data_IF_907763348532
#
_entry.id   IF_907763348532
#
_cell.length_a   1.000
_cell.length_b   1.000
_cell.length_c   1.000
_cell.angle_alpha   90.00
_cell.angle_beta   90.00
_cell.angle_gamma   90.00
#
_symmetry.space_group_name_H-M   'P 1'
#
loop_
_entity.id
_entity.type
_entity.pdbx_description
1 polymer ?
#
# COMPACT_ATOMS: atom_id res chain seq x y z
N UNK A 1 -16.94 -8.91 14.47
CA UNK A 1 -15.45 -9.37 15.23
C UNK A 1 -14.51 -9.04 14.26
N UNK A 2 -13.65 -8.13 14.58
CA UNK A 2 -12.54 -7.73 13.72
C UNK A 2 -12.22 -6.15 13.37
N UNK A 3 -13.13 -5.67 13.28
CA UNK A 3 -13.05 -4.17 13.14
C UNK A 3 -12.29 -3.09 14.28
N UNK A 4 -11.47 -2.41 13.95
CA UNK A 4 -10.74 -1.61 14.80
C UNK A 4 -12.03 -0.30 15.37
N UNK A 5 -12.16 -0.80 16.70
CA UNK A 5 -13.40 0.66 17.15
C UNK A 5 -12.38 1.89 17.54
N UNK A 6 -11.08 1.58 17.83
CA UNK A 6 -10.43 2.93 18.43
C UNK A 6 -9.18 2.71 18.43
N UNK A 7 -8.15 3.52 18.01
CA UNK A 7 -6.80 3.62 18.35
C UNK A 7 -6.24 4.72 19.18
N UNK A 8 -4.51 4.11 19.76
CA UNK A 8 -4.26 5.28 20.60
C UNK A 8 -3.15 5.52 20.08
N UNK A 9 -2.70 6.22 19.27
CA UNK A 9 -1.16 6.56 18.81
C UNK A 9 -0.45 8.13 19.46
N UNK A 10 0.87 7.77 20.33
CA UNK A 10 1.52 8.79 21.15
C UNK A 10 0.41 10.10 21.64
N UNK A 11 -0.58 9.15 22.43
CA UNK A 11 -1.48 9.49 23.65
C UNK A 11 -2.89 10.81 22.48
N UNK A 12 -2.97 10.81 20.99
CA UNK A 12 -3.85 10.80 20.34
C UNK A 12 -4.91 9.26 19.67
N UNK A 13 -6.43 10.21 20.15
CA UNK A 13 -7.34 8.88 20.18
C UNK A 13 -8.33 8.98 18.95
N UNK A 14 -8.03 7.90 17.94
CA UNK A 14 -9.01 7.99 16.71
C UNK A 14 -10.21 6.57 17.43
N UNK A 15 -11.13 6.97 16.85
CA UNK A 15 -12.60 6.04 16.57
C UNK A 15 -13.26 5.98 15.73
N UNK A 16 -13.34 5.01 15.34
CA UNK A 16 -13.79 4.51 14.13
C UNK A 16 -15.66 3.53 14.20
N UNK A 17 -16.08 3.73 13.15
CA UNK A 17 -17.85 3.30 12.48
C UNK A 17 -17.87 2.73 11.59
N UNK A 18 -18.39 1.92 11.68
CA UNK A 18 -18.52 0.26 10.29
C UNK A 18 -20.36 0.31 10.32
N UNK A 19 -20.82 -0.10 9.35
CA UNK A 19 -21.85 -1.13 9.04
C UNK A 19 -21.96 -2.15 8.84
N UNK A 20 -22.80 -2.96 8.53
CA UNK A 20 -23.55 -3.92 8.63
C UNK A 20 -22.38 -4.98 7.82
N UNK A 21 -22.02 -4.63 6.45
CA UNK A 21 -21.28 -4.77 5.56
C UNK A 21 -19.43 -5.34 6.23
N UNK A 22 -19.42 -4.75 7.39
CA UNK A 22 -17.33 -4.22 7.66
C UNK A 22 -17.14 -2.94 6.57
N UNK A 23 -17.83 -1.76 6.01
CA UNK A 23 -17.24 -0.88 5.66
C UNK A 23 -16.68 0.44 6.13
N UNK A 24 -15.68 0.66 6.85
CA UNK A 24 -15.16 1.75 7.21
C UNK A 24 -16.51 2.81 6.99
N UNK A 25 -17.59 3.70 7.72
CA UNK A 25 -18.01 4.90 7.65
C UNK A 25 -17.36 5.88 7.89
N UNK A 26 -16.45 6.05 8.99
CA UNK A 26 -16.10 7.10 9.79
C UNK A 26 -14.89 6.85 10.56
N UNK A 27 -13.65 7.80 10.33
CA UNK A 27 -12.90 7.71 11.69
C UNK A 27 -13.10 9.19 11.64
N UNK A 28 -12.91 9.12 13.24
CA UNK A 28 -12.95 10.86 13.83
C UNK A 28 -11.62 10.61 15.32
N UNK A 29 -10.53 11.95 14.66
CA UNK A 29 -9.54 12.29 15.24
C UNK A 29 -9.72 13.59 15.21
N UNK A 30 -9.47 14.45 17.19
CA UNK A 30 -8.86 15.42 17.22
C UNK A 30 -10.41 16.58 16.74
N UNK A 31 -11.39 15.82 16.64
CA UNK A 31 -12.71 16.40 15.82
C UNK A 31 -12.69 16.71 14.24
N UNK A 32 -11.79 16.35 14.01
CA UNK A 32 -11.88 16.18 11.98
C UNK A 32 -12.48 14.78 11.67
N UNK A 33 -13.08 14.75 11.29
CA UNK A 33 -14.25 13.61 10.67
C UNK A 33 -14.05 13.26 9.36
N UNK A 34 -13.21 12.12 9.23
CA UNK A 34 -13.05 11.89 7.62
C UNK A 34 -14.11 10.30 7.79
N UNK A 35 -14.74 10.54 6.59
CA UNK A 35 -16.25 9.12 6.05
C UNK A 35 -15.53 8.68 4.99
N UNK A 36 -15.85 7.88 4.40
CA UNK A 36 -15.86 6.82 2.99
C UNK A 36 -16.73 6.40 2.36
N UNK A 37 -16.93 6.61 1.17
CA UNK A 37 -17.77 5.60 0.70
C UNK A 37 -17.91 4.45 0.08
N UNK A 38 -18.69 3.75 -0.68
CA UNK A 38 -18.02 2.44 -1.23
C UNK A 38 -19.12 2.19 -2.89
N UNK A 39 -18.27 1.37 -3.35
CA UNK A 39 -19.67 1.05 -4.75
C UNK A 39 -20.44 0.27 -4.62
N UNK A 40 -20.92 -0.83 -4.97
CA UNK A 40 -21.88 -2.06 -5.17
C UNK A 40 -21.04 -3.31 -4.57
N UNK A 41 -20.05 -2.84 -5.28
CA UNK A 41 -18.63 -4.25 -4.92
C UNK A 41 -17.91 -3.93 -3.40
N UNK A 42 -17.98 -3.12 -2.56
CA UNK A 42 -17.61 -2.65 -1.47
C UNK A 42 -16.02 -2.48 -1.75
N UNK A 43 -15.87 -1.71 -2.37
CA UNK A 43 -14.58 -0.79 -3.23
C UNK A 43 -14.73 0.46 -2.78
N UNK A 44 -13.89 0.75 -1.61
CA UNK A 44 -13.80 2.78 -1.46
C UNK A 44 -13.48 3.51 -2.46
N UNK A 45 -14.43 4.50 -2.75
CA UNK A 45 -15.04 5.24 -4.19
C UNK A 45 -14.04 7.25 -3.33
N UNK A 46 -14.63 6.52 -2.22
CA UNK A 46 -14.11 8.43 -1.71
C UNK A 46 -13.73 8.30 -0.49
N UNK A 47 -12.84 9.22 -0.46
CA UNK A 47 -12.48 9.75 0.94
C UNK A 47 -12.27 11.08 1.43
N UNK A 48 -13.44 11.58 2.35
CA UNK A 48 -14.35 12.80 2.33
C UNK A 48 -13.65 13.67 3.90
N UNK A 49 -12.74 13.94 4.02
CA UNK A 49 -12.30 14.81 5.28
C UNK A 49 -13.30 15.93 5.37
N UNK A 50 -13.41 16.36 6.74
CA UNK A 50 -14.37 17.55 6.93
C UNK A 50 -15.18 18.01 5.88
N UNK A 51 -15.79 17.33 5.02
CA UNK A 51 -17.03 17.38 4.18
C UNK A 51 -16.35 17.76 2.86
N UNK A 52 -14.97 17.48 2.74
CA UNK A 52 -14.89 17.69 1.46
C UNK A 52 -14.22 16.59 0.93
N UNK A 53 -14.30 16.44 -0.38
CA UNK A 53 -13.45 15.27 -1.15
C UNK A 53 -11.74 15.07 -1.34
N UNK A 54 -11.49 14.39 -0.18
CA UNK A 54 -10.14 14.19 0.26
C UNK A 54 -9.17 13.45 -0.91
N UNK A 55 -9.95 12.21 -1.18
CA UNK A 55 -9.27 11.46 -2.43
C UNK A 55 -10.74 10.71 -2.95
N UNK A 56 -10.79 10.57 -4.91
CA UNK A 56 -11.86 10.11 -5.24
C UNK A 56 -10.58 8.43 -5.90
N UNK A 57 -11.36 7.67 -6.07
CA UNK A 57 -10.39 6.17 -6.55
C UNK A 57 -11.78 6.01 -7.66
N UNK A 58 -11.02 5.48 -8.50
CA UNK A 58 -11.92 4.62 -9.71
C UNK A 58 -11.80 2.50 -9.76
N UNK A 59 -12.67 2.33 -9.76
CA UNK A 59 -12.60 0.48 -10.20
C UNK A 59 -13.10 0.28 -11.57
N UNK A 60 -12.15 -0.81 -11.99
CA UNK A 60 -12.62 -1.76 -13.24
C UNK A 60 -13.83 -3.09 -12.38
N UNK A 61 -14.43 -3.33 -13.32
CA UNK A 61 -15.73 -4.18 -12.74
C UNK A 61 -14.94 -5.49 -12.26
N UNK A 62 -13.55 -5.68 -12.00
CA UNK A 62 -13.03 -7.03 -11.51
C UNK A 62 -12.15 -6.33 -10.26
N UNK A 63 -13.10 -5.57 -9.69
CA UNK A 63 -12.25 -4.63 -8.75
C UNK A 63 -10.56 -4.31 -8.87
N UNK A 64 -10.07 -4.12 -9.64
CA UNK A 64 -8.60 -3.36 -10.24
C UNK A 64 -8.98 -1.40 -9.86
N UNK A 65 -8.17 -0.96 -9.12
CA UNK A 65 -8.51 0.56 -8.64
C UNK A 65 -7.70 0.89 -10.66
N UNK A 66 -8.22 1.90 -10.89
CA UNK A 66 -7.94 2.42 -12.28
C UNK A 66 -7.08 3.50 -11.74
N UNK A 67 -7.91 4.68 -11.60
CA UNK A 67 -7.21 5.86 -10.53
C UNK A 67 -7.55 6.04 -9.57
N UNK A 68 -6.62 7.40 -8.80
CA UNK A 68 -7.53 7.67 -7.88
C UNK A 68 -7.19 9.62 -8.03
N UNK A 69 -7.86 10.18 -7.90
CA UNK A 69 -7.06 12.04 -7.43
C UNK A 69 -6.78 11.91 -5.84
N UNK A 70 -5.70 11.55 -5.25
CA UNK A 70 -5.20 12.73 -4.27
C UNK A 70 -5.24 14.36 -4.37
N UNK A 71 -6.09 14.95 -3.66
CA UNK A 71 -6.00 16.19 -3.51
C UNK A 71 -4.48 17.09 -3.73
N UNK A 72 -3.23 16.39 -4.08
CA UNK A 72 -2.03 16.90 -4.57
C UNK A 72 -1.74 16.10 -5.91
N UNK A 73 -2.36 14.81 -5.82
CA UNK A 73 -1.97 14.18 -7.62
C UNK A 73 -3.42 13.50 -8.28
N UNK A 74 -2.81 13.14 -9.46
CA UNK A 74 -3.76 12.16 -10.59
C UNK A 74 -3.05 11.54 -11.12
N UNK A 75 -3.75 10.19 -10.35
CA UNK A 75 -2.96 8.79 -10.64
C UNK A 75 -3.54 7.91 -11.31
N UNK A 76 -2.92 7.11 -12.19
CA UNK A 76 -3.85 5.94 -13.07
C UNK A 76 -2.72 4.64 -13.05
N UNK A 77 -3.71 3.11 -13.17
CA UNK A 77 -2.57 2.38 -13.14
C UNK A 77 -2.94 1.31 -14.69
N UNK A 78 -2.14 0.72 -15.04
CA UNK A 78 -2.69 -0.49 -16.01
C UNK A 78 -2.61 -1.47 -15.29
N UNK A 79 -3.35 -2.73 -16.26
CA UNK A 79 -2.88 -4.27 -15.33
C UNK A 79 -3.07 -4.88 -16.81
N UNK A 80 -2.29 -5.96 -16.77
CA UNK A 80 -2.44 -7.45 -17.18
C UNK A 80 -3.52 -7.90 -17.13
N UNK A 81 -3.54 -9.39 -17.90
CA UNK A 81 -5.00 -10.35 -18.05
C UNK A 81 -4.85 -10.90 -16.09
N UNK A 82 -3.39 -11.05 -15.84
CA UNK A 82 -3.97 -11.69 -14.24
C UNK A 82 -3.97 -10.42 -13.29
N UNK A 83 -4.31 -9.26 -13.61
CA UNK A 83 -4.59 -8.09 -12.44
C UNK A 83 -3.48 -7.84 -11.86
N UNK A 84 -2.13 -7.97 -12.69
CA UNK A 84 -0.67 -7.31 -12.13
C UNK A 84 -0.89 -6.08 -12.46
N UNK A 85 -0.32 -4.95 -11.42
CA UNK A 85 0.19 -3.65 -12.07
C UNK A 85 0.78 -3.70 -13.36
N UNK A 86 0.74 -3.06 -14.51
CA UNK A 86 1.61 -3.08 -15.81
C UNK A 86 2.61 -1.42 -15.45
N UNK A 87 1.69 -0.63 -15.47
CA UNK A 87 2.45 0.88 -15.03
C UNK A 87 1.37 1.64 -14.36
N UNK A 88 1.93 2.64 -13.77
CA UNK A 88 1.37 3.92 -13.14
C UNK A 88 1.65 5.25 -13.42
N UNK A 89 0.98 6.09 -13.38
CA UNK A 89 0.80 7.24 -14.07
C UNK A 89 0.53 8.33 -13.49
N UNK A 90 1.72 9.09 -12.55
CA UNK A 90 1.02 9.81 -11.48
C UNK A 90 1.62 11.91 -12.69
N UNK A 91 0.30 12.35 -12.35
CA UNK A 91 0.66 13.66 -13.05
C UNK A 91 1.08 13.63 -14.27
N UNK A 92 0.99 12.75 -15.43
CA UNK A 92 1.38 12.57 -16.65
C UNK A 92 2.45 11.66 -16.54
N UNK A 93 3.51 11.79 -15.71
CA UNK A 93 4.99 10.97 -15.92
C UNK A 93 4.11 9.20 -15.47
N UNK A 94 4.87 8.74 -16.58
CA UNK A 94 4.29 6.85 -16.47
C UNK A 94 5.91 6.18 -16.02
N UNK A 95 5.66 5.17 -15.20
CA UNK A 95 6.37 3.96 -14.78
C UNK A 95 5.84 2.74 -15.23
N UNK A 96 7.01 2.45 -16.15
CA UNK A 96 6.35 1.15 -16.39
C UNK A 96 7.30 0.23 -15.49
N UNK A 97 6.44 -1.25 -15.00
CA UNK A 97 6.75 -2.26 -14.21
C UNK A 97 7.23 -3.68 -15.49
N UNK A 98 8.41 -4.00 -15.23
CA UNK A 98 8.80 -5.34 -15.86
C UNK A 98 8.51 -6.28 -14.55
N UNK A 99 7.46 -7.32 -15.05
CA UNK A 99 7.56 -8.13 -13.66
C UNK A 99 7.63 -9.71 -14.10
N UNK A 100 8.48 -10.39 -13.35
CA UNK A 100 8.28 -11.56 -13.10
C UNK A 100 7.70 -12.58 -12.62
N UNK A 101 6.78 -13.41 -13.29
CA UNK A 101 5.56 -13.81 -12.76
C UNK A 101 5.91 -15.41 -12.42
N UNK A 102 7.68 -15.70 -12.81
CA UNK A 102 7.63 -17.47 -12.27
C UNK A 102 8.08 -17.70 -10.66
N UNK A 103 8.09 -16.23 -9.92
CA UNK A 103 8.45 -16.74 -8.57
C UNK A 103 6.94 -16.41 -7.75
N UNK A 104 7.25 -17.17 -6.15
CA UNK A 104 6.00 -17.25 -5.50
C UNK A 104 4.74 -16.76 -5.53
N UNK A 105 5.12 -15.07 -6.02
CA UNK A 105 4.18 -13.85 -6.23
C UNK A 105 5.00 -13.32 -7.62
N UNK A 106 3.93 -12.50 -7.77
CA UNK A 106 4.39 -11.20 -9.01
C UNK A 106 5.13 -10.11 -8.34
N UNK A 107 6.66 -9.94 -9.10
CA UNK A 107 7.76 -9.20 -8.34
C UNK A 107 8.14 -8.09 -9.52
N UNK A 108 8.14 -7.40 -9.67
CA UNK A 108 8.98 -5.84 -10.26
C UNK A 108 10.63 -5.95 -10.14
N UNK A 109 10.89 -6.35 -11.32
CA UNK A 109 12.66 -6.51 -11.99
C UNK A 109 13.21 -5.05 -12.04
N UNK A 110 12.29 -4.05 -12.65
CA UNK A 110 12.65 -3.03 -13.10
C UNK A 110 11.82 -2.11 -13.23
N UNK A 111 11.98 -0.58 -12.71
CA UNK A 111 10.65 0.73 -12.96
C UNK A 111 11.68 1.02 -14.07
N UNK A 112 10.58 1.43 -15.21
CA UNK A 112 11.11 1.62 -16.92
C UNK A 112 10.31 2.94 -16.98
N UNK A 113 11.37 3.92 -18.05
CA UNK A 113 11.00 5.23 -18.04
C UNK A 113 10.00 5.32 -19.32
N UNK A 114 8.88 5.92 -19.94
CA UNK A 114 7.78 6.07 -21.37
C UNK A 114 8.81 5.60 -22.76
N UNK A 115 9.87 4.99 -22.33
CA UNK A 115 11.17 4.64 -23.38
C UNK A 115 11.45 3.36 -23.25
N UNK A 116 10.76 2.81 -22.61
CA UNK A 116 11.23 1.28 -21.64
C UNK A 116 12.47 1.59 -21.34
N UNK A 117 13.09 2.58 -20.61
CA UNK A 117 14.53 2.59 -19.95
C UNK A 117 14.45 1.93 -18.51
N UNK A 118 15.56 1.31 -17.93
CA UNK A 118 15.29 1.39 -16.43
C UNK A 118 16.14 2.36 -15.85
N UNK A 119 15.26 3.07 -15.23
CA UNK A 119 15.42 3.67 -14.03
C UNK A 119 15.91 3.03 -12.69
N UNK A 120 15.02 1.96 -12.19
CA UNK A 120 15.33 1.31 -10.87
C UNK A 120 15.40 -0.43 -11.75
N UNK A 121 16.53 -1.27 -11.28
CA UNK A 121 16.70 -2.36 -11.22
C UNK A 121 17.11 -3.42 -9.81
N UNK A 122 15.65 -4.14 -9.59
CA UNK A 122 15.84 -4.81 -8.78
C UNK A 122 16.09 -6.19 -8.95
N UNK A 123 17.05 -6.58 -7.49
CA UNK A 123 18.35 -7.70 -7.32
C UNK A 123 17.10 -9.11 -6.54
N UNK A 124 16.75 -10.06 -6.83
CA UNK A 124 16.37 -10.77 -5.83
C UNK A 124 16.63 -12.25 -5.47
N UNK A 125 17.16 -12.62 -4.20
CA UNK A 125 17.18 -13.86 -3.74
C UNK A 125 16.34 -15.16 -3.44
N UNK A 126 15.66 -15.09 -2.30
CA UNK A 126 14.64 -15.40 -1.86
C UNK A 126 13.84 -14.37 -1.53
N UNK A 127 14.34 -13.44 -1.23
CA UNK A 127 13.88 -12.22 -0.51
C UNK A 127 14.20 -10.76 -1.78
N UNK A 128 14.16 -9.88 -1.68
CA UNK A 128 14.73 -8.69 -2.66
C UNK A 128 15.60 -8.46 -1.63
N UNK A 129 16.87 -8.06 -2.61
CA UNK A 129 18.55 -7.87 -2.08
C UNK A 129 18.78 -6.61 -2.09
N UNK A 130 18.33 -6.43 -3.47
CA UNK A 130 19.30 -4.78 -3.30
C UNK A 130 18.39 -4.22 -4.72
N UNK A 131 18.50 -2.84 -4.63
CA UNK A 131 18.08 -1.51 -5.72
C UNK A 131 19.24 -0.50 -6.47
N UNK A 132 19.44 -0.95 -7.24
CA UNK A 132 20.04 -0.04 -8.25
C UNK A 132 19.34 1.03 -8.96
N UNK A 133 20.10 2.36 -8.65
CA UNK A 133 18.98 3.59 -9.41
C UNK A 133 20.04 4.69 -9.63
N UNK A 134 19.77 5.86 -10.27
CA UNK A 134 20.99 6.63 -10.46
C UNK A 134 21.79 7.30 -9.26
N UNK A 135 20.74 7.12 -7.85
CA UNK A 135 21.92 7.52 -6.70
C UNK A 135 22.48 6.04 -6.39
N UNK A 136 22.88 5.13 -7.44
CA UNK A 136 23.75 3.80 -6.99
C UNK A 136 23.00 2.72 -6.48
N UNK A 137 23.45 1.64 -6.24
CA UNK A 137 23.21 0.16 -5.49
C UNK A 137 22.93 0.04 -4.23
N UNK A 138 21.84 -0.15 -3.68
CA UNK A 138 21.88 -0.11 -2.12
C UNK A 138 21.01 -1.23 -1.57
N UNK A 139 21.66 -2.04 -0.73
CA UNK A 139 21.22 -3.85 0.05
C UNK A 139 20.29 -3.11 0.93
N UNK A 140 19.18 -3.47 0.75
CA UNK A 140 18.14 -3.59 2.16
C UNK A 140 18.73 -4.92 3.05
N UNK A 141 17.99 -3.91 4.26
CA UNK A 141 17.96 -4.81 5.13
C UNK A 141 16.64 -4.97 5.93
N UNK A 142 16.61 -6.33 6.84
CA UNK A 142 14.76 -6.34 7.24
C UNK A 142 14.86 -6.07 8.74
N UNK A 143 13.58 -6.45 9.11
CA UNK A 143 13.06 -6.85 10.11
C UNK A 143 12.91 -8.19 10.33
N UNK A 144 11.88 -8.78 11.33
CA UNK A 144 11.41 -10.25 10.88
C UNK A 144 9.86 -10.26 10.54
N UNK A 145 9.37 -9.39 10.10
CA UNK A 145 8.35 -9.48 9.38
C UNK A 145 8.66 -8.99 7.91
N UNK A 146 9.75 -9.03 7.39
CA UNK A 146 10.14 -8.54 6.21
C UNK A 146 9.64 -7.16 6.10
N UNK A 147 9.87 -6.23 6.80
CA UNK A 147 10.04 -4.66 6.28
C UNK A 147 10.81 -4.11 6.37
N UNK A 148 11.52 -3.71 5.51
CA UNK A 148 12.07 -2.34 5.05
C UNK A 148 12.94 -1.75 6.55
N UNK A 149 13.83 -2.07 7.07
CA UNK A 149 14.67 -0.95 7.92
C UNK A 149 15.34 -0.50 7.78
N UNK A 150 16.87 -0.78 6.61
CA UNK A 150 17.74 0.06 6.68
C UNK A 150 17.77 -0.16 4.94
N UNK A 151 18.43 0.89 4.49
CA UNK A 151 18.95 0.55 2.99
C UNK A 151 21.15 0.86 3.57
N UNK A 152 21.69 0.15 3.12
CA UNK A 152 22.82 0.06 2.80
C UNK A 152 23.89 0.58 1.85
N UNK A 153 24.65 1.30 1.47
CA UNK A 153 25.65 1.48 0.11
C UNK A 153 26.46 -0.05 -0.38
N UNK A 154 27.50 0.07 -0.68
CA UNK A 154 28.58 -0.54 -1.13
C UNK A 154 29.46 -1.21 0.12
N UNK A 155 29.41 0.49 0.77
CA UNK A 155 30.46 0.09 2.07
C UNK A 155 29.69 -0.57 3.43
N UNK A 156 28.75 -0.61 3.77
CA UNK A 156 27.98 -0.98 4.37
C UNK A 156 27.31 0.26 5.35
N UNK A 157 27.29 1.60 4.44
CA UNK A 157 27.11 2.64 5.49
C UNK A 157 25.46 2.76 5.63
N UNK A 158 24.82 2.66 6.29
CA UNK A 158 23.32 3.55 6.35
C UNK A 158 22.90 4.51 5.82
N UNK A 159 22.30 4.40 4.20
CA UNK A 159 21.77 5.61 3.77
C UNK A 159 20.31 5.68 3.94
N UNK A 160 19.43 4.52 3.83
CA UNK A 160 18.38 5.15 4.81
C UNK A 160 17.70 3.83 6.16
N UNK A 161 17.09 4.71 6.76
CA UNK A 161 16.79 3.95 8.25
C UNK A 161 15.17 3.96 8.18
N UNK A 162 14.13 3.14 8.71
CA UNK A 162 12.97 3.10 8.71
C UNK A 162 12.31 2.28 10.30
N UNK A 163 11.71 2.69 11.20
CA UNK A 163 10.55 2.42 11.71
C UNK A 163 9.09 2.18 11.43
N UNK A 164 8.58 1.26 12.10
CA UNK A 164 7.28 1.39 11.51
C UNK A 164 6.07 1.02 13.17
N UNK A 165 4.78 1.27 13.17
CA UNK A 165 3.98 0.93 13.25
C UNK A 165 3.30 -0.68 13.49
N UNK A 166 2.29 -1.21 14.62
CA UNK A 166 1.69 -2.23 14.20
C UNK A 166 1.10 -2.57 12.86
N UNK A 167 0.21 -1.25 12.33
CA UNK A 167 -0.14 -1.24 10.91
C UNK A 167 0.45 -0.97 9.71
N UNK A 168 1.57 -0.55 9.87
CA UNK A 168 2.98 0.00 8.79
C UNK A 168 2.86 1.27 8.65
N UNK A 169 2.39 2.10 9.44
CA UNK A 169 2.54 3.67 9.75
C UNK A 169 4.33 3.78 10.25
N UNK A 170 4.70 4.77 9.18
CA UNK A 170 6.24 5.00 10.15
C UNK A 170 6.26 6.04 11.47
N UNK A 171 7.00 5.36 11.66
CA UNK A 171 7.51 6.07 13.16
C UNK A 171 8.50 6.64 13.33
N UNK A 172 9.36 6.48 12.19
CA UNK A 172 11.01 7.27 12.04
C UNK A 172 11.25 6.72 10.62
N UNK A 173 11.70 7.65 10.00
CA UNK A 173 12.67 7.68 8.83
C UNK A 173 13.71 8.65 8.72
N UNK A 174 14.68 8.40 8.00
CA UNK A 174 15.95 9.09 7.60
C UNK A 174 16.27 8.58 6.77
N UNK A 175 17.22 9.46 5.77
CA UNK A 175 17.90 9.21 4.64
C UNK A 175 16.62 9.87 3.04
N UNK A 176 17.72 9.96 2.18
CA UNK A 176 17.21 10.66 0.91
C UNK A 176 17.69 9.76 -0.60
N UNK A 177 17.30 8.10 -0.20
CA UNK A 177 17.52 7.33 -1.25
C UNK A 177 15.93 7.18 -1.72
N UNK A 178 15.73 7.01 -3.21
CA UNK A 178 14.37 6.99 -3.05
C UNK A 178 14.16 5.17 -3.02
N UNK A 179 13.04 4.78 -2.10
CA UNK A 179 12.76 3.48 -2.18
C UNK A 179 11.18 3.04 -2.39
N UNK A 180 10.86 1.98 -2.81
CA UNK A 180 9.35 1.76 -2.78
C UNK A 180 9.02 0.69 -2.34
N UNK A 181 9.99 -0.01 -1.43
CA UNK A 181 9.78 -1.39 -0.46
C UNK A 181 9.49 -1.00 0.61
N UNK A 182 8.72 -0.68 1.41
CA UNK A 182 8.77 -0.34 2.91
C UNK A 182 8.14 -1.67 3.82
N UNK A 183 7.12 -1.59 4.67
CA UNK A 183 6.06 -2.48 5.13
C UNK A 183 6.08 -3.58 4.81
N UNK A 184 6.99 -4.84 5.26
CA UNK A 184 6.33 -6.22 5.13
C UNK A 184 7.05 -6.41 3.46
N UNK A 185 7.74 -5.23 3.13
CA UNK A 185 8.73 -5.59 2.22
C UNK A 185 7.59 -5.55 0.55
N UNK A 186 6.41 -5.12 1.21
CA UNK A 186 5.39 -4.27 0.05
C UNK A 186 5.77 -3.15 -0.23
N UNK A 187 5.04 -3.08 -1.47
CA UNK A 187 5.27 -1.56 -2.71
C UNK A 187 4.50 -0.90 -1.89
N UNK A 188 5.56 0.61 -1.74
CA UNK A 188 4.52 1.70 -1.07
C UNK A 188 4.45 2.50 -2.85
N UNK A 189 2.99 3.24 -2.52
CA UNK A 189 2.94 4.47 -3.47
C UNK A 189 2.40 5.42 -2.98
N UNK A 190 3.77 6.63 -3.06
CA UNK A 190 4.00 7.83 -2.44
C UNK A 190 2.87 8.54 -2.56
N UNK A 191 2.25 8.49 -4.00
CA UNK A 191 1.63 9.50 -4.02
C UNK A 191 -0.58 8.84 -3.94
N UNK A 192 -0.42 7.69 -3.38
CA UNK A 192 -1.70 7.31 -3.42
C UNK A 192 -1.68 7.01 -1.73
N UNK A 193 -0.52 7.44 -0.88
CA UNK A 193 -0.65 6.86 0.32
C UNK A 193 -0.93 5.51 0.40
N UNK A 194 -0.33 4.56 0.06
CA UNK A 194 -1.16 3.19 0.25
C UNK A 194 -0.18 1.87 -0.52
N UNK A 195 -0.57 0.97 0.20
CA UNK A 195 0.73 -0.25 -0.23
C UNK A 195 0.04 -1.37 -1.01
N UNK A 196 0.65 -1.24 -2.51
CA UNK A 196 0.18 -2.44 -3.52
C UNK A 196 0.39 -3.93 -3.01
N UNK A 197 -0.34 -5.08 -2.78
CA UNK A 197 -0.12 -5.92 -2.35
C UNK A 197 -0.68 -7.00 -3.67
N UNK A 198 -0.38 -6.52 -4.72
CA UNK A 198 -0.95 -7.21 -5.96
C UNK A 198 -2.30 -7.21 -6.30
N UNK A 199 -2.67 -8.00 -5.44
CA UNK A 199 -5.02 -8.18 -5.61
C UNK A 199 -5.24 -6.80 -5.15
N UNK A 200 -4.83 -6.04 -3.80
CA UNK A 200 -5.68 -5.33 -3.24
C UNK A 200 -4.81 -3.89 -2.99
N UNK A 201 -5.06 -3.06 -2.65
CA UNK A 201 -4.59 -1.57 -2.34
C UNK A 201 -4.90 -2.05 -0.68
N UNK A 202 -3.31 -1.71 0.07
CA UNK A 202 -3.66 -1.50 1.99
C UNK A 202 -4.03 -0.13 2.82
N UNK A 203 -4.47 0.38 2.69
CA UNK A 203 -4.71 1.71 3.35
C UNK A 203 -4.02 1.37 5.06
N UNK A 204 -2.67 1.20 5.31
CA UNK A 204 -1.95 2.03 6.30
C UNK A 204 -2.26 2.27 7.34
N UNK A 205 -2.89 3.61 7.07
CA UNK A 205 -3.60 4.74 8.01
C UNK A 205 -4.51 4.04 8.88
N UNK A 206 -5.36 3.56 8.20
CA UNK A 206 -6.68 2.86 8.79
C UNK A 206 -6.62 1.33 8.79
N UNK A 207 -5.63 0.76 8.77
CA UNK A 207 -4.96 -0.79 8.76
C UNK A 207 -5.64 -1.58 8.26
N UNK A 208 -6.56 -1.16 7.04
CA UNK A 208 -7.05 -2.00 6.18
C UNK A 208 -7.22 -2.09 5.05
N UNK A 209 -7.71 -3.22 3.53
CA UNK A 209 -7.49 -2.90 2.50
C UNK A 209 -8.78 -2.26 2.32
N UNK A 210 -8.30 -1.19 0.88
CA UNK A 210 -9.48 -0.17 0.05
C UNK A 210 -10.37 -1.51 -0.91
N UNK A 211 -10.67 -2.33 -1.12
CA UNK A 211 -11.09 -3.29 -1.99
C UNK A 211 -11.46 -4.90 -0.56
N UNK A 212 -12.91 -4.87 -1.48
CA UNK A 212 -13.49 -6.44 -0.72
C UNK A 212 -12.41 -7.35 -1.41
N UNK A 213 -12.21 -8.35 -0.09
CA UNK A 213 -11.83 -9.93 -0.54
C UNK A 213 -12.67 -10.63 -1.27
N UNK A 214 -12.25 -11.13 -2.13
CA UNK A 214 -13.16 -12.20 -3.38
C UNK A 214 -12.99 -13.44 -2.74
N UNK A 215 -12.04 -13.83 -1.82
CA UNK A 215 -12.00 -15.17 -1.22
C UNK A 215 -13.23 -15.14 0.09
N UNK A 216 -13.84 -16.08 -0.10
CA UNK A 216 -15.07 -16.58 0.68
C UNK A 216 -14.45 -16.33 2.05
N UNK A 217 -12.93 -16.50 2.59
CA UNK A 217 -12.86 -17.17 3.99
C UNK A 217 -13.61 -18.55 4.89
N UNK A 218 -13.27 -19.03 5.92
CA UNK A 218 -13.68 -20.02 6.69
C UNK A 218 -14.82 -19.67 7.62
N UNK A 219 -15.67 -20.34 7.37
CA UNK A 219 -16.80 -20.38 8.71
C UNK A 219 -16.62 -20.55 10.02
N UNK A 220 -15.29 -22.03 9.83
CA UNK A 220 -15.00 -22.30 11.03
C UNK A 220 -14.14 -21.20 11.68
N UNK A 221 -13.59 -19.88 10.75
CA UNK A 221 -12.86 -19.08 11.87
C UNK A 221 -13.40 -17.66 11.43
N UNK A 222 -14.17 -16.81 12.02
CA UNK A 222 -14.99 -15.82 11.84
C UNK A 222 -15.00 -14.36 11.43
N UNK A 223 -12.80 -14.69 11.73
CA UNK A 223 -12.60 -13.01 11.31
C UNK A 223 -12.00 -13.21 10.09
N UNK A 224 -11.88 -14.14 9.65
CA UNK A 224 -11.62 -14.17 7.83
C UNK A 224 -13.14 -14.14 7.32
N UNK A 225 -14.22 -13.50 7.97
CA UNK A 225 -15.20 -13.53 7.15
C UNK A 225 -15.36 -11.76 6.92
N UNK A 226 -14.22 -11.41 7.75
CA UNK A 226 -14.47 -9.83 7.14
C UNK A 226 -13.05 -9.78 5.56
N UNK A 227 -13.72 -8.77 5.12
CA UNK A 227 -13.42 -8.69 3.97
C UNK A 227 -11.99 -7.79 4.16
N UNK A 228 -11.76 -6.88 4.96
CA UNK A 228 -11.19 -5.80 4.70
C UNK A 228 -9.98 -5.84 5.58
N UNK A 229 -10.17 -6.61 6.96
CA UNK A 229 -9.30 -6.54 7.86
C UNK A 229 -7.78 -7.22 7.17
N UNK A 230 -6.69 -6.60 7.70
CA UNK A 230 -5.71 -6.81 7.51
C UNK A 230 -4.62 -7.64 8.63
N UNK A 231 -4.72 -8.89 7.91
CA UNK A 231 -3.87 -10.75 8.55
C UNK A 231 -4.60 -10.65 9.81
N UNK A 232 -5.80 -10.98 9.83
CA UNK A 232 -6.95 -11.00 11.26
C UNK A 232 -7.05 -10.33 12.19
N UNK A 233 -6.29 -8.31 12.14
CA UNK A 233 -6.29 -7.98 13.15
C UNK A 233 -5.27 -7.94 13.61
N UNK A 234 -4.24 -8.98 13.24
CA UNK A 234 -2.74 -9.05 14.23
C UNK A 234 -1.80 -9.16 13.32
N UNK A 235 -1.19 -8.09 12.79
CA UNK A 235 -0.18 -7.93 11.96
C UNK A 235 1.59 -7.71 12.72
#
# INVERSE_FOLDING_TARGET
MGNRLQQTIDGVVTTYTYNDNDHLLSETENSVVTSYLYDDNGNTLEKVVDGLIDTEYSYSKDNRMLSANTGTSTISYTYDAGGIRQSQTVDGLTTHFLVDPNRSYHQVLEEQDDLFIPQVIYTYGDDLISQTNEQGTHTFGYDGLGSTRILTDSTGTVQNSYGYQAYGEISHQSGSVDNKYLFTGEQYDESLFQYYLRARYYNHEIGRFTQMDTWKGKICSPITLNKYVYVNANP
#
